data_IF_454456631170
#
_entry.id   IF_454456631170
#
_cell.length_a   1.000
_cell.length_b   1.000
_cell.length_c   1.000
_cell.angle_alpha   90.00
_cell.angle_beta   90.00
_cell.angle_gamma   90.00
#
_symmetry.space_group_name_H-M   'P 1'
#
loop_
_entity.id
_entity.type
_entity.pdbx_description
1 polymer ?
#
# COMPACT_ATOMS: atom_id res chain seq x y z
N UNK A 1 -2.29 8.39 -6.52
CA UNK A 1 -0.92 7.76 -6.92
C UNK A 1 -0.43 6.99 -7.79
N UNK A 2 -1.67 5.80 -8.29
CA UNK A 2 -1.73 5.44 -9.56
C UNK A 2 -1.95 5.71 -10.87
N UNK A 3 -2.27 6.69 -10.55
CA UNK A 3 -2.24 7.80 -12.31
C UNK A 3 -0.90 8.44 -12.46
N UNK A 4 0.06 8.11 -11.53
CA UNK A 4 1.29 8.60 -12.00
C UNK A 4 2.14 7.10 -12.25
N UNK A 5 2.07 6.08 -12.35
CA UNK A 5 2.47 4.68 -12.41
C UNK A 5 2.13 4.28 -14.07
N UNK A 6 3.14 4.11 -14.90
CA UNK A 6 2.64 4.28 -16.89
C UNK A 6 3.18 2.64 -16.99
N UNK A 7 4.04 1.61 -16.00
CA UNK A 7 4.72 0.55 -15.99
C UNK A 7 3.95 -0.25 -14.88
N UNK A 8 3.16 -1.04 -15.33
CA UNK A 8 2.46 -2.31 -14.36
C UNK A 8 3.62 -2.92 -13.88
N UNK A 9 4.69 -3.48 -14.86
CA UNK A 9 5.76 -4.14 -13.97
C UNK A 9 6.77 -3.42 -13.04
N UNK A 10 6.45 -2.34 -12.33
CA UNK A 10 7.46 -1.42 -12.14
C UNK A 10 7.66 -1.99 -10.75
N UNK A 11 9.28 -2.04 -10.33
CA UNK A 11 9.43 -2.44 -8.68
C UNK A 11 9.79 -1.74 -7.86
N UNK A 12 9.09 -1.36 -6.63
CA UNK A 12 9.39 -0.62 -6.06
C UNK A 12 8.72 -0.99 -4.41
N UNK A 13 9.38 -0.39 -3.41
CA UNK A 13 8.52 -0.47 -1.80
C UNK A 13 7.99 1.00 -1.80
N UNK A 14 7.11 0.96 -0.94
CA UNK A 14 5.93 2.01 -0.18
C UNK A 14 5.58 1.65 0.85
N UNK A 15 6.49 2.98 1.87
CA UNK A 15 6.29 2.50 3.16
C UNK A 15 5.32 3.76 3.58
N UNK A 16 4.57 2.92 3.87
CA UNK A 16 2.94 4.17 4.24
C UNK A 16 3.02 3.78 6.10
N UNK A 17 3.02 5.12 6.47
CA UNK A 17 3.01 5.38 8.00
C UNK A 17 1.52 6.03 8.34
N UNK A 18 0.67 5.88 8.77
CA UNK A 18 -0.71 5.89 9.64
C UNK A 18 0.10 6.12 10.84
N UNK A 19 -1.15 7.00 11.47
CA UNK A 19 -1.11 7.55 12.94
C UNK A 19 -2.44 6.47 13.26
N UNK A 20 -3.39 6.53 12.28
CA UNK A 20 -4.58 5.38 12.67
C UNK A 20 -4.67 4.17 12.19
N UNK A 21 -5.17 2.77 12.20
CA UNK A 21 -5.19 1.64 11.64
C UNK A 21 -6.20 1.83 10.41
N UNK A 22 -6.10 1.39 8.79
CA UNK A 22 -6.73 1.14 8.06
C UNK A 22 -7.76 0.40 8.34
N UNK A 23 -8.78 1.29 8.27
CA UNK A 23 -10.89 0.85 8.04
C UNK A 23 -10.39 -0.19 6.90
N UNK A 24 -11.52 -1.15 6.75
CA UNK A 24 -11.66 -1.96 5.89
C UNK A 24 -11.64 -1.54 4.27
N UNK A 25 -12.31 -0.45 4.07
CA UNK A 25 -12.36 -0.01 2.77
C UNK A 25 -10.91 0.84 2.53
N UNK A 26 -9.99 1.07 3.42
CA UNK A 26 -8.55 1.39 3.16
C UNK A 26 -7.98 0.21 2.72
N UNK A 27 -7.81 -1.68 3.48
CA UNK A 27 -7.84 -2.12 3.40
C UNK A 27 -8.11 -2.96 2.21
N UNK A 28 -9.05 -2.54 1.70
CA UNK A 28 -9.52 -3.19 0.36
C UNK A 28 -8.52 -2.61 -0.71
N UNK A 29 -8.58 -1.17 -0.84
CA UNK A 29 -7.74 -0.34 -1.79
C UNK A 29 -6.06 -1.15 -1.77
N UNK A 30 -5.96 -0.78 -0.70
CA UNK A 30 -4.52 -1.86 -0.66
C UNK A 30 -4.32 -2.91 -1.20
N UNK A 31 -5.48 -4.37 -1.14
CA UNK A 31 -5.17 -5.35 -1.28
C UNK A 31 -5.02 -5.37 -2.91
N UNK A 32 -6.04 -4.01 -3.38
CA UNK A 32 -6.48 -4.37 -5.10
C UNK A 32 -5.36 -3.91 -5.26
N UNK A 33 -4.69 -3.06 -5.06
CA UNK A 33 -3.40 -2.24 -5.35
C UNK A 33 -1.62 -2.99 -5.22
N UNK A 34 -2.21 -4.25 -4.44
CA UNK A 34 -1.00 -5.42 -4.49
C UNK A 34 -1.39 -6.33 -5.51
N UNK A 35 -2.48 -6.74 -5.97
CA UNK A 35 -3.00 -7.56 -7.02
C UNK A 35 -2.49 -7.31 -8.13
N UNK A 36 -2.86 -5.42 -8.48
CA UNK A 36 -2.52 -4.65 -9.44
C UNK A 36 -1.36 -4.72 -9.94
N UNK A 37 -0.18 -4.30 -9.10
CA UNK A 37 1.27 -4.22 -8.89
C UNK A 37 2.07 -5.19 -7.87
N UNK A 38 2.20 -6.29 -8.44
CA UNK A 38 2.58 -8.00 -7.31
C UNK A 38 4.19 -7.25 -7.35
N UNK A 39 4.82 -6.43 -7.91
CA UNK A 39 6.60 -5.71 -8.15
C UNK A 39 6.68 -4.64 -6.63
N UNK A 40 5.19 -4.80 -6.32
CA UNK A 40 5.39 -2.98 -5.44
C UNK A 40 5.19 -3.92 -3.76
N UNK A 41 6.20 -3.87 -2.90
CA UNK A 41 5.92 -4.44 -1.79
C UNK A 41 5.28 -2.80 -0.99
N UNK A 42 4.22 -3.00 -0.40
CA UNK A 42 3.44 -1.50 0.34
C UNK A 42 3.72 -2.59 1.84
N UNK A 43 4.32 -1.54 2.60
CA UNK A 43 4.53 -2.05 3.81
C UNK A 43 3.79 -0.77 4.61
N UNK A 44 2.46 -0.91 5.60
CA UNK A 44 2.17 -0.09 6.06
C UNK A 44 2.32 -0.47 7.54
N UNK A 45 2.57 0.71 8.42
CA UNK A 45 3.36 1.00 9.62
C UNK A 45 2.05 2.07 10.32
N UNK A 46 1.35 1.80 10.97
CA UNK A 46 0.62 2.24 12.05
C UNK A 46 0.95 2.32 13.52
N UNK A 47 0.37 2.82 14.22
CA UNK A 47 0.46 3.30 15.86
C UNK A 47 0.37 2.18 16.36
N UNK A 48 -0.54 1.10 15.89
CA UNK A 48 -0.86 -0.11 16.73
C UNK A 48 -0.24 -1.24 16.06
N UNK A 49 0.73 -1.24 14.78
CA UNK A 49 1.72 -2.29 14.66
C UNK A 49 2.92 -1.81 15.68
N UNK A 50 3.23 -0.48 16.18
CA UNK A 50 4.07 -0.46 16.70
C UNK A 50 4.61 -0.56 18.07
N UNK A 51 3.27 -1.08 19.07
CA UNK A 51 2.97 -1.61 20.07
C UNK A 51 3.25 -2.84 20.67
#
# INVERSE_FOLDING_TARGET
>A
IASKIKDPNIKGEINLFSELDCCQSCTNLILEFRQKYPNIKVNIITNNTLK
#
